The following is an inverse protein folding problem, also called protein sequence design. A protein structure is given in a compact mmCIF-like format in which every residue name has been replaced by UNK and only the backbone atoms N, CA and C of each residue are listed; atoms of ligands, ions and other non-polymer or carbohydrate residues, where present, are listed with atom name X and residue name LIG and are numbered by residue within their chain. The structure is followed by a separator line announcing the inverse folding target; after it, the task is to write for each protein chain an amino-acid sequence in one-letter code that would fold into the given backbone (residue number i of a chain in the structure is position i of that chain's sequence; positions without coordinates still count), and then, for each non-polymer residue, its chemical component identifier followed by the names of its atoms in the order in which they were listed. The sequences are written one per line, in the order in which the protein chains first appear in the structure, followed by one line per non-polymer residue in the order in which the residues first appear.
data_IF_385643828251
#
_entry.id   IF_385643828251
#
_cell.length_a   1.000
_cell.length_b   1.000
_cell.length_c   1.000
_cell.angle_alpha   90.00
_cell.angle_beta   90.00
_cell.angle_gamma   90.00
#
_symmetry.space_group_name_H-M   'P 1'
#
loop_
_entity.id
_entity.type
_entity.pdbx_description
1 polymer ?
#
# COMPACT_ATOMS: atom_id res chain seq x y z
N UNK A 1 20.21 12.34 6.18
CA UNK A 1 18.79 11.47 6.85
C UNK A 1 18.51 10.14 5.87
N UNK A 2 18.51 9.28 5.76
CA UNK A 2 18.08 7.81 5.05
C UNK A 2 16.63 8.11 5.12
N UNK A 3 15.58 8.62 4.30
CA UNK A 3 14.27 8.63 4.47
C UNK A 3 14.13 6.65 4.78
N UNK A 4 12.83 6.38 5.39
CA UNK A 4 12.89 5.25 6.05
C UNK A 4 11.80 4.49 4.71
N UNK A 5 11.63 3.59 4.12
CA UNK A 5 11.30 3.01 2.90
C UNK A 5 9.76 2.85 3.63
N UNK A 6 8.49 3.35 3.15
CA UNK A 6 7.48 3.32 4.02
C UNK A 6 6.97 1.59 3.82
N UNK A 7 7.24 1.19 2.63
CA UNK A 7 6.47 -0.34 2.62
C UNK A 7 6.88 -0.77 3.77
N UNK A 8 8.44 -0.91 4.89
CA UNK A 8 8.31 -1.65 5.87
C UNK A 8 7.90 -1.49 6.92
N UNK A 9 7.83 0.30 7.12
CA UNK A 9 6.57 0.60 8.08
C UNK A 9 5.67 -0.25 8.02
N UNK A 10 4.97 0.20 6.78
CA UNK A 10 3.55 -0.88 6.97
C UNK A 10 3.66 -1.98 6.79
N UNK A 11 4.84 -2.90 6.15
CA UNK A 11 4.81 -4.60 6.57
C UNK A 11 4.47 -4.78 8.04
N UNK A 12 5.26 -3.86 9.13
CA UNK A 12 5.03 -4.15 10.08
C UNK A 12 3.74 -4.15 10.78
N UNK A 13 3.39 -2.89 10.63
CA UNK A 13 1.67 -2.71 10.94
C UNK A 13 0.77 -3.62 10.74
N UNK A 14 0.99 -4.16 9.19
CA UNK A 14 0.01 -4.91 8.67
C UNK A 14 0.29 -6.67 9.39
N UNK A 15 1.54 -6.88 9.42
CA UNK A 15 1.83 -8.11 10.14
C UNK A 15 1.59 -7.99 11.34
N UNK A 16 1.52 -6.73 12.38
CA UNK A 16 0.88 -6.94 13.58
C UNK A 16 -0.77 -6.77 13.54
N UNK A 17 -1.10 -6.31 12.99
CA UNK A 17 -2.84 -6.34 12.70
C UNK A 17 -3.04 -7.76 12.34
N UNK A 18 -2.44 -8.65 11.27
CA UNK A 18 -2.88 -9.91 11.11
C UNK A 18 -2.45 -10.87 12.07
N UNK A 19 -1.02 -10.48 13.15
CA UNK A 19 -1.52 -11.59 14.19
C UNK A 19 -2.64 -11.11 15.98
N UNK A 20 -3.10 -9.43 15.60
CA UNK A 20 -4.10 -9.53 16.38
C UNK A 20 -5.25 -10.42 15.74
N UNK A 21 -5.28 -9.99 14.58
CA UNK A 21 -6.73 -10.98 13.79
C UNK A 21 -6.16 -12.47 13.93
N UNK A 22 -5.58 -12.91 13.48
CA UNK A 22 -5.55 -14.79 14.20
C UNK A 22 -5.79 -14.78 15.68
N UNK A 23 -5.49 -13.96 16.50
CA UNK A 23 -5.48 -13.71 18.07
C UNK A 23 -6.95 -14.02 18.23
N UNK A 24 -7.83 -12.96 17.90
CA UNK A 24 -8.85 -12.48 17.81
C UNK A 24 -9.74 -13.98 17.46
N UNK A 25 -9.34 -14.39 16.23
CA UNK A 25 -9.85 -16.11 15.52
C UNK A 25 -9.66 -17.02 16.97
N UNK A 26 -8.61 -17.26 17.15
CA UNK A 26 -8.30 -18.34 18.30
C UNK A 26 -9.26 -18.35 19.56
N UNK A 27 -9.68 -17.09 19.97
CA UNK A 27 -10.50 -16.86 20.90
C UNK A 27 -11.42 -16.80 20.85
N UNK A 28 -12.37 -16.89 19.59
CA UNK A 28 -13.63 -16.84 18.90
C UNK A 28 -13.73 -18.49 18.87
N UNK A 29 -12.78 -19.20 18.44
CA UNK A 29 -12.58 -21.22 18.28
C UNK A 29 -13.32 -20.93 20.31
N UNK A 30 -12.50 -20.50 20.76
CA UNK A 30 -12.54 -20.82 22.32
C UNK A 30 -13.72 -20.83 22.78
N UNK A 31 -14.38 -19.88 22.54
CA UNK A 31 -15.66 -19.30 23.07
C UNK A 31 -17.09 -20.44 22.54
N UNK A 32 -17.81 -20.43 23.48
CA UNK A 32 -19.24 -21.19 23.24
C UNK A 32 -20.21 -20.93 22.50
N UNK A 33 -21.27 -21.06 21.42
CA UNK A 33 -21.65 -20.56 20.48
C UNK A 33 -22.77 -19.90 21.32
N UNK A 34 -23.46 -19.87 22.44
CA UNK A 34 -24.30 -18.76 23.14
C UNK A 34 -23.34 -17.56 23.23
N UNK A 35 -22.28 -17.12 23.58
CA UNK A 35 -21.26 -16.43 24.52
C UNK A 35 -21.71 -14.81 23.30
N UNK A 36 -22.05 -13.95 24.23
CA UNK A 36 -22.31 -12.68 23.19
C UNK A 36 -21.10 -12.22 22.78
N UNK A 37 -19.96 -12.33 23.22
CA UNK A 37 -18.06 -12.09 22.82
C UNK A 37 -17.94 -12.74 21.33
N UNK A 38 -18.27 -14.02 21.34
CA UNK A 38 -18.16 -14.28 19.78
C UNK A 38 -18.74 -13.31 18.48
N UNK A 39 -20.21 -13.20 18.73
CA UNK A 39 -20.17 -11.34 18.00
C UNK A 39 -19.40 -10.98 17.49
N UNK A 40 -19.40 -10.20 19.00
CA UNK A 40 -18.21 -9.14 18.60
C UNK A 40 -16.94 -9.42 17.97
N UNK A 41 -16.04 -10.17 18.36
CA UNK A 41 -15.35 -10.90 18.19
C UNK A 41 -15.26 -11.20 16.26
N UNK A 42 -16.71 -11.88 16.36
CA UNK A 42 -16.69 -12.45 14.47
C UNK A 42 -16.82 -10.77 13.64
N UNK A 43 -17.34 -9.94 14.20
CA UNK A 43 -17.28 -8.28 13.77
C UNK A 43 -16.52 -7.71 13.66
N UNK A 44 -15.60 -7.70 14.35
CA UNK A 44 -13.87 -7.32 14.69
C UNK A 44 -13.18 -7.99 13.60
N UNK A 45 -12.82 -9.31 13.74
CA UNK A 45 -12.27 -10.16 12.78
C UNK A 45 -12.42 -10.53 11.16
N UNK A 46 -13.96 -9.91 11.04
CA UNK A 46 -14.32 -8.68 9.41
C UNK A 46 -13.75 -7.83 9.30
N UNK A 47 -14.22 -6.93 9.97
CA UNK A 47 -13.54 -5.28 9.92
C UNK A 47 -11.76 -5.52 9.81
N UNK A 48 -11.49 -6.25 10.61
CA UNK A 48 -9.94 -6.22 10.27
C UNK A 48 -9.45 -7.24 8.81
N UNK A 49 -10.32 -7.92 8.72
CA UNK A 49 -10.01 -8.71 7.27
C UNK A 49 -10.13 -7.45 6.37
N UNK A 50 -11.15 -6.96 6.01
CA UNK A 50 -11.64 -5.83 5.25
C UNK A 50 -9.98 -4.93 5.21
N UNK A 51 -9.79 -4.33 6.29
CA UNK A 51 -8.95 -3.22 6.73
C UNK A 51 -7.78 -3.59 6.08
N UNK A 52 -7.48 -4.69 5.97
CA UNK A 52 -6.07 -5.66 5.72
C UNK A 52 -5.55 -5.61 4.51
N UNK A 53 -6.88 -6.07 4.06
CA UNK A 53 -7.06 -6.63 2.39
C UNK A 53 -7.18 -5.41 1.41
N UNK A 54 -7.83 -4.05 2.25
CA UNK A 54 -7.37 -3.00 1.50
C UNK A 54 -6.01 -2.02 1.31
N UNK A 55 -5.23 -2.25 2.79
CA UNK A 55 -4.33 -1.49 2.89
C UNK A 55 -3.03 -2.90 1.66
N UNK A 56 -3.80 -3.83 1.45
CA UNK A 56 -2.62 -4.86 0.84
C UNK A 56 -2.83 -4.34 -0.66
N UNK A 57 -3.97 -4.21 -1.05
CA UNK A 57 -4.50 -3.74 -2.44
C UNK A 57 -3.53 -2.54 -2.49
N UNK A 58 -3.61 -1.51 -1.88
CA UNK A 58 -3.04 0.27 -1.96
C UNK A 58 -1.60 -0.48 -1.86
N UNK A 59 -0.70 -0.90 -1.40
CA UNK A 59 1.03 -1.36 -1.00
C UNK A 59 0.73 -2.48 -2.40
N UNK A 60 -0.13 -2.78 -2.83
CA UNK A 60 0.22 -3.75 -4.56
C UNK A 60 0.61 -2.87 -5.47
N UNK A 61 -0.77 -1.98 -5.42
CA UNK A 61 -0.56 -0.85 -6.84
C UNK A 61 0.86 0.24 -6.56
N UNK A 62 1.37 0.55 -5.42
CA UNK A 62 2.41 1.30 -4.81
C UNK A 62 3.97 0.72 -5.28
N UNK A 63 3.40 -0.90 -5.45
CA UNK A 63 4.76 -1.48 -5.76
C UNK A 63 4.78 -1.60 -7.33
N UNK A 64 3.45 -1.73 -7.40
CA UNK A 64 3.64 -1.73 -9.14
C UNK A 64 3.91 -0.36 -10.36
N UNK A 65 3.69 0.71 -8.95
CA UNK A 65 4.17 2.33 -9.61
C UNK A 65 5.41 1.92 -9.62
N UNK A 66 5.89 1.55 -8.17
CA UNK A 66 7.21 1.83 -7.97
C UNK A 66 8.74 0.63 -8.89
N UNK A 67 7.55 -0.36 -10.04
CA UNK A 67 8.25 -1.02 -10.54
C UNK A 67 8.32 -0.70 -12.15
N UNK A 68 7.95 0.00 -12.31
CA UNK A 68 7.74 1.48 -14.08
C UNK A 68 8.95 1.80 -13.83
N UNK A 69 9.57 2.43 -12.86
CA UNK A 69 10.85 3.04 -12.75
C UNK A 69 11.64 2.86 -11.47
N UNK A 70 12.36 1.76 -10.98
CA UNK A 70 12.87 1.10 -9.94
C UNK A 70 13.71 1.98 -9.80
N UNK A 71 14.64 2.27 -10.44
CA UNK A 71 15.44 3.22 -10.13
C UNK A 71 15.46 4.55 -9.56
N UNK A 72 14.22 5.52 -9.86
CA UNK A 72 14.30 6.35 -8.91
C UNK A 72 13.76 6.02 -7.66
N UNK A 73 13.63 4.78 -7.06
CA UNK A 73 13.28 4.40 -5.64
C UNK A 73 14.63 3.78 -5.04
N UNK A 74 15.47 3.35 -5.91
CA UNK A 74 16.68 2.41 -5.23
C UNK A 74 15.97 1.16 -5.56
N UNK A 75 15.26 0.19 -5.83
CA UNK A 75 15.01 -0.73 -5.73
C UNK A 75 15.23 -1.66 -6.70
N UNK A 76 15.85 -2.75 -6.27
CA UNK A 76 15.88 -3.74 -7.40
C UNK A 76 14.79 -4.69 -7.40
N UNK A 77 15.02 -5.63 -8.83
CA UNK A 77 13.68 -6.50 -9.01
C UNK A 77 13.34 -7.59 -8.21
N UNK A 78 14.90 -7.75 -7.67
CA UNK A 78 14.47 -8.56 -6.27
C UNK A 78 13.81 -8.23 -5.67
N UNK A 79 14.31 -7.21 -4.64
CA UNK A 79 13.56 -6.38 -3.92
C UNK A 79 12.30 -6.51 -4.11
N UNK A 80 11.46 -6.06 -5.00
CA UNK A 80 10.15 -5.78 -6.25
C UNK A 80 9.87 -7.20 -5.97
N UNK A 81 10.42 -8.66 -6.34
CA UNK A 81 9.35 -9.71 -6.21
C UNK A 81 9.51 -10.01 -4.84
N UNK A 82 9.94 -9.61 -3.52
CA UNK A 82 10.26 -9.83 -2.61
C UNK A 82 9.03 -8.84 -1.75
N UNK A 83 8.55 -7.73 -2.26
CA UNK A 83 7.50 -7.78 -1.56
C UNK A 83 6.20 -8.05 -2.44
N UNK A 84 6.51 -8.16 -3.39
CA UNK A 84 4.79 -8.95 -4.06
C UNK A 84 4.51 -10.01 -3.54
N UNK A 85 5.62 -10.96 -3.57
CA UNK A 85 5.05 -12.34 -2.68
C UNK A 85 4.49 -12.40 -0.97
N UNK A 86 5.84 -11.50 -0.58
CA UNK A 86 5.15 -10.53 0.71
C UNK A 86 3.74 -10.56 1.10
N UNK A 87 2.99 -9.43 0.10
CA UNK A 87 1.71 -8.70 -0.05
C UNK A 87 0.63 -10.52 -0.35
N UNK A 88 0.99 -11.51 -1.38
CA UNK A 88 0.30 -12.25 -1.90
C UNK A 88 -0.04 -13.50 -0.47
N UNK A 89 0.67 -13.85 0.40
CA UNK A 89 1.17 -14.35 1.16
C UNK A 89 0.61 -13.98 2.08
N UNK A 90 0.44 -12.88 2.47
CA UNK A 90 -0.23 -12.04 3.68
C UNK A 90 -1.60 -11.95 3.37
N UNK A 91 -2.33 -11.41 2.20
CA UNK A 91 -3.56 -11.82 1.62
C UNK A 91 -3.95 -12.96 1.60
N UNK A 92 -3.46 -13.85 1.48
CA UNK A 92 -3.47 -15.24 1.52
C UNK A 92 -4.11 -15.89 3.20
N UNK A 93 -3.18 -15.62 3.74
CA UNK A 93 -3.53 -15.45 4.91
C UNK A 93 -4.61 -14.96 5.95
N UNK A 94 -4.85 -13.97 5.50
CA UNK A 94 -6.26 -12.94 5.36
C UNK A 94 -7.87 -13.58 5.50
N UNK A 95 -7.43 -14.04 3.95
CA UNK A 95 -8.46 -14.74 3.35
C UNK A 95 -8.64 -15.93 3.98
N UNK A 96 -7.70 -16.68 4.43
CA UNK A 96 -7.66 -18.02 4.99
C UNK A 96 -8.64 -18.02 6.69
N UNK A 97 -8.69 -16.68 7.06
CA UNK A 97 -8.91 -16.04 8.41
C UNK A 97 -10.41 -15.85 8.40
N UNK A 98 -10.76 -15.48 7.44
CA UNK A 98 -12.11 -14.52 7.21
C UNK A 98 -13.04 -16.34 6.28
N UNK A 99 -12.90 -17.08 5.56
CA UNK A 99 -13.03 -18.07 5.29
C UNK A 99 -13.32 -19.13 6.33
N UNK A 100 -12.46 -19.26 7.06
CA UNK A 100 -12.23 -19.83 8.69
C UNK A 100 -13.71 -19.05 9.28
N UNK A 101 -13.88 -17.78 9.58
CA UNK A 101 -15.00 -17.20 10.16
C UNK A 101 -15.97 -17.40 9.85
N UNK A 102 -16.70 -17.21 8.08
CA UNK A 102 -17.58 -17.66 7.59
C UNK A 102 -17.70 -19.12 7.52
N UNK A 103 -17.08 -20.09 7.91
CA UNK A 103 -17.49 -21.51 8.02
C UNK A 103 -18.04 -22.08 9.41
N UNK A 104 -17.43 -21.08 10.81
CA UNK A 104 -17.86 -20.91 11.86
C UNK A 104 -19.08 -20.46 12.24
N UNK A 105 -19.64 -19.13 11.33
CA UNK A 105 -20.79 -18.55 11.36
C UNK A 105 -22.08 -19.61 10.86
N UNK A 106 -21.80 -20.10 9.71
CA UNK A 106 -22.42 -21.08 8.80
C UNK A 106 -22.58 -22.41 9.15
N UNK A 107 -21.82 -22.66 10.21
CA UNK A 107 -21.85 -23.81 10.58
C UNK A 107 -23.66 -23.93 11.92
N UNK A 108 -24.61 -24.74 11.43
CA UNK A 108 -25.42 -25.21 12.67
C UNK A 108 -25.16 -25.59 13.74
N UNK A 109 -26.15 -25.41 14.52
CA UNK A 109 -25.83 -25.34 16.40
C UNK A 109 -25.90 -27.41 16.13
N UNK A 110 -24.78 -28.45 16.60
CA UNK A 110 -25.32 -29.73 16.90
C UNK A 110 -26.24 -29.94 17.57
N UNK A 111 -26.85 -31.00 17.23
CA UNK A 111 -27.97 -31.69 17.92
C UNK A 111 -28.22 -31.74 19.58
N UNK A 112 -28.90 -31.00 19.91
CA UNK A 112 -28.77 -31.36 21.75
C UNK A 112 -30.05 -32.31 22.06
N UNK A 113 -28.44 -33.35 22.12
CA UNK A 113 -29.11 -34.40 22.96
C UNK A 113 -29.70 -34.22 24.24
N UNK A 114 -31.20 -33.82 24.42
CA UNK A 114 -32.02 -33.76 25.62
C UNK A 114 -31.78 -35.02 25.95
N UNK A 115 -30.83 -35.28 27.40
CA UNK A 115 -31.40 -36.57 28.28
C UNK A 115 -32.46 -36.01 29.00
N UNK A 116 -33.38 -36.91 28.93
CA UNK A 116 -34.35 -37.23 29.93
C UNK A 116 -33.96 -37.45 31.37
N UNK A 117 -34.54 -36.41 32.09
CA UNK A 117 -34.27 -36.73 33.73
C UNK A 117 -34.62 -35.55 34.32
N UNK A 118 -35.49 -35.87 34.94
CA UNK A 118 -36.10 -36.09 36.70
C UNK A 118 -36.88 -34.41 36.71
N UNK A 119 -38.20 -34.45 37.34
CA UNK A 119 -39.08 -33.99 37.92
C UNK A 119 -38.30 -32.88 39.37
N UNK A 120 -38.37 -31.66 38.68
CA UNK A 120 -37.93 -30.66 39.41
C UNK A 120 -39.40 -29.69 39.92
N UNK A 121 -39.88 -29.35 40.19
CA UNK A 121 -41.09 -28.76 40.63
C UNK A 121 -40.80 -26.87 39.76
N UNK A 122 -41.57 -27.40 38.88
CA UNK A 122 -41.27 -25.93 37.45
C UNK A 122 -41.45 -24.47 37.69
N UNK A 123 -42.02 -24.33 39.05
CA UNK A 123 -42.39 -23.06 39.83
C UNK A 123 -41.13 -22.61 40.40
N UNK A 124 -40.22 -23.05 41.11
CA UNK A 124 -39.42 -23.01 41.83
C UNK A 124 -37.98 -22.51 41.06
N UNK A 125 -37.94 -23.60 39.98
CA UNK A 125 -37.00 -22.99 38.71
C UNK A 125 -37.18 -21.93 37.88
N UNK A 126 -38.57 -21.83 37.33
CA UNK A 126 -39.32 -20.67 36.63
C UNK A 126 -38.64 -18.84 37.06
N UNK A 127 -38.78 -18.94 38.76
CA UNK A 127 -38.24 -18.09 39.32
C UNK A 127 -36.97 -17.71 39.43
N UNK A 128 -35.91 -18.49 39.88
CA UNK A 128 -34.59 -18.77 39.74
C UNK A 128 -33.63 -18.39 38.34
N UNK A 129 -34.49 -18.84 37.21
CA UNK A 129 -34.46 -18.75 36.21
C UNK A 129 -34.76 -17.44 35.27
N UNK A 130 -35.86 -16.62 35.93
CA UNK A 130 -36.41 -15.43 35.27
C UNK A 130 -35.29 -14.35 35.87
N UNK A 131 -34.97 -14.68 37.37
CA UNK A 131 -33.81 -13.51 38.22
C UNK A 131 -32.60 -13.68 37.74
N UNK A 132 -32.13 -15.24 37.30
CA UNK A 132 -30.43 -15.44 36.45
C UNK A 132 -30.99 -14.38 35.37
N UNK A 133 -31.70 -14.62 34.35
CA UNK A 133 -31.46 -14.11 33.25
C UNK A 133 -31.83 -12.90 33.23
N UNK A 134 -33.11 -12.28 34.08
CA UNK A 134 -32.93 -10.88 34.20
C UNK A 134 -31.68 -10.11 34.21
N UNK A 135 -31.10 -10.62 35.15
CA UNK A 135 -29.64 -10.18 35.56
C UNK A 135 -28.50 -10.22 34.69
N UNK A 136 -28.54 -11.06 33.55
CA UNK A 136 -27.59 -11.30 32.76
C UNK A 136 -27.47 -10.81 31.69
N UNK A 137 -29.28 -10.60 31.46
CA UNK A 137 -29.11 -9.80 30.23
C UNK A 137 -28.73 -8.44 30.49
N UNK A 138 -28.92 -7.56 31.79
CA UNK A 138 -28.99 -6.38 32.13
C UNK A 138 -27.47 -5.80 31.92
N UNK A 139 -26.72 -6.79 32.43
CA UNK A 139 -25.04 -7.07 32.06
C UNK A 139 -24.55 -7.08 30.66
N UNK A 140 -25.45 -8.11 29.92
CA UNK A 140 -25.23 -7.99 28.54
C UNK A 140 -25.60 -6.71 27.98
N UNK A 141 -26.90 -6.06 27.90
CA UNK A 141 -26.73 -4.54 27.34
C UNK A 141 -25.94 -3.73 27.70
N UNK A 142 -25.17 -3.99 29.05
CA UNK A 142 -24.25 -2.87 29.17
C UNK A 142 -23.34 -2.65 28.64
N UNK A 143 -22.51 -4.13 28.45
CA UNK A 143 -21.60 -4.96 27.15
C UNK A 143 -21.62 -4.30 26.15
N UNK A 144 -22.88 -4.82 25.38
CA UNK A 144 -22.95 -4.35 24.28
C UNK A 144 -22.94 -2.95 23.73
N UNK A 145 -23.32 -2.15 24.65
CA UNK A 145 -23.41 -0.48 25.03
C UNK A 145 -21.60 0.14 24.31
N UNK A 146 -21.32 -0.36 25.49
CA UNK A 146 -19.64 0.31 25.43
C UNK A 146 -18.88 -0.20 23.77
N UNK A 147 -19.67 -1.80 23.62
CA UNK A 147 -18.80 -1.76 22.47
C UNK A 147 -19.37 -1.46 21.25
N UNK A 148 -20.96 -0.77 21.11
CA UNK A 148 -21.10 0.09 20.06
C UNK A 148 -20.92 1.31 19.66
N UNK A 149 -20.23 1.40 21.46
CA UNK A 149 -19.09 2.73 21.13
C UNK A 149 -17.54 2.83 20.71
N UNK A 150 -17.66 2.05 20.71
CA UNK A 150 -16.35 1.08 19.84
C UNK A 150 -15.85 0.80 18.60
N UNK A 151 -17.49 0.52 18.48
CA UNK A 151 -17.61 -0.02 16.72
C UNK A 151 -18.04 1.67 15.61
N UNK A 152 -18.62 2.90 16.52
CA UNK A 152 -18.59 4.44 15.76
C UNK A 152 -16.95 5.19 16.09
N UNK A 153 -16.56 4.39 16.64
CA UNK A 153 -15.19 5.04 17.03
C UNK A 153 -14.35 4.42 15.62
N UNK A 154 -14.48 3.00 15.65
CA UNK A 154 -13.86 2.58 14.31
C UNK A 154 -14.28 3.21 13.00
N UNK A 155 -15.78 3.57 13.10
CA UNK A 155 -16.66 3.76 12.05
C UNK A 155 -16.05 5.07 11.61
N UNK A 156 -15.72 5.90 12.26
CA UNK A 156 -15.32 7.13 12.08
C UNK A 156 -13.94 7.36 11.72
N UNK A 157 -12.83 6.18 12.57
CA UNK A 157 -11.71 6.42 11.90
C UNK A 157 -11.70 5.84 10.16
N UNK A 158 -12.92 4.85 10.06
CA UNK A 158 -12.97 4.13 8.82
C UNK A 158 -13.53 5.43 7.92
N UNK A 159 -14.38 6.04 8.40
CA UNK A 159 -14.74 6.85 7.36
C UNK A 159 -13.61 8.91 7.34
N UNK A 160 -12.94 8.76 8.09
CA UNK A 160 -11.50 9.53 7.66
C UNK A 160 -10.78 9.05 6.95
N UNK A 161 -10.27 7.67 7.12
CA UNK A 161 -9.73 7.03 6.09
C UNK A 161 -9.73 7.39 4.67
N UNK A 162 -11.68 6.93 4.66
CA UNK A 162 -12.20 6.88 3.37
C UNK A 162 -12.27 8.67 2.57
N UNK A 163 -12.03 9.50 3.72
CA UNK A 163 -11.49 10.66 2.75
C UNK A 163 -10.46 10.90 2.44
N UNK A 164 -9.69 10.66 3.43
CA UNK A 164 -7.86 10.70 3.00
C UNK A 164 -7.88 9.93 1.75
N UNK A 165 -8.14 8.85 1.62
CA UNK A 165 -8.58 7.73 0.31
C UNK A 165 -9.17 8.87 -1.17
N UNK A 166 -10.19 9.55 -0.70
CA UNK A 166 -10.50 10.34 -1.90
C UNK A 166 -9.98 11.50 -2.30
N UNK A 167 -9.10 12.62 -0.96
CA UNK A 167 -8.14 13.60 -1.08
C UNK A 167 -6.73 12.75 -2.28
N UNK A 168 -6.32 11.30 -1.95
CA UNK A 168 -5.02 10.80 -2.37
C UNK A 168 -5.71 10.51 -4.10
N UNK A 169 -6.77 9.97 -4.04
CA UNK A 169 -7.42 9.71 -5.31
C UNK A 169 -7.36 11.00 -6.53
N UNK A 170 -7.68 12.37 -5.45
CA UNK A 170 -7.95 13.43 -6.58
C UNK A 170 -6.23 13.96 -7.02
N UNK A 171 -5.51 14.08 -6.01
CA UNK A 171 -4.23 14.30 -5.71
C UNK A 171 -3.45 13.34 -6.81
N UNK A 172 -3.92 11.79 -7.26
CA UNK A 172 -3.36 11.51 -7.55
C UNK A 172 -3.62 11.43 -9.23
N UNK A 173 -4.89 11.75 -9.75
CA UNK A 173 -5.11 12.11 -10.82
C UNK A 173 -4.91 13.73 -11.26
N UNK A 174 -4.59 14.81 -10.26
CA UNK A 174 -4.05 15.79 -10.67
C UNK A 174 -2.35 15.79 -10.72
N UNK A 175 -1.77 14.46 -10.63
CA UNK A 175 -0.34 14.07 -10.33
C UNK A 175 0.01 13.68 -12.05
N UNK A 176 -1.48 12.86 -12.63
CA UNK A 176 -1.46 12.33 -14.05
C UNK A 176 -1.41 13.59 -14.89
N UNK A 177 -2.29 15.21 -14.04
CA UNK A 177 -2.36 15.87 -15.46
C UNK A 177 -1.35 16.73 -15.53
N UNK A 178 -0.66 16.48 -14.41
CA UNK A 178 0.99 17.22 -13.87
C UNK A 178 1.89 16.53 -14.65
N UNK A 179 1.97 15.24 -15.05
CA UNK A 179 3.06 14.25 -15.55
C UNK A 179 2.55 14.32 -17.28
N UNK A 180 1.72 14.86 -17.76
CA UNK A 180 1.63 15.46 -19.22
C UNK A 180 2.32 17.10 -19.30
N UNK A 181 1.86 17.58 -18.54
CA UNK A 181 2.61 19.02 -18.53
C UNK A 181 4.36 18.50 -18.61
N UNK A 182 4.80 17.88 -17.69
CA UNK A 182 6.22 17.52 -17.46
C UNK A 182 6.65 16.63 -18.82
N UNK A 183 5.94 16.28 -19.13
CA UNK A 183 6.28 15.12 -20.41
C UNK A 183 6.56 16.58 -21.57
N UNK A 184 5.77 17.43 -21.86
CA UNK A 184 5.77 18.54 -22.68
C UNK A 184 7.02 19.20 -22.08
N UNK A 185 7.39 19.54 -21.33
CA UNK A 185 8.21 20.36 -20.68
C UNK A 185 9.72 19.45 -21.17
N UNK A 186 9.96 18.03 -21.04
CA UNK A 186 10.57 17.32 -21.62
C UNK A 186 11.03 17.39 -22.96
N UNK A 187 9.93 17.64 -23.44
CA UNK A 187 10.21 17.31 -25.00
C UNK A 187 10.81 18.74 -25.60
N UNK A 188 10.16 19.63 -24.39
CA UNK A 188 10.75 21.08 -24.92
C UNK A 188 12.01 21.14 -24.78
N UNK A 189 13.02 20.82 -23.71
CA UNK A 189 14.26 20.53 -23.25
C UNK A 189 14.83 19.46 -24.03
N UNK A 190 14.40 18.52 -24.67
CA UNK A 190 15.18 17.90 -25.65
C UNK A 190 14.98 18.34 -26.90
N UNK A 191 14.51 18.98 -27.39
CA UNK A 191 14.55 20.28 -28.53
C UNK A 191 15.39 21.22 -28.56
N UNK A 192 15.36 22.03 -27.34
CA UNK A 192 16.38 22.65 -26.91
C UNK A 192 17.84 22.23 -27.30
N UNK A 193 17.63 21.56 -26.93
CA UNK A 193 19.57 20.55 -26.62
C UNK A 193 19.46 20.15 -27.75
N UNK A 194 19.10 19.26 -28.56
CA UNK A 194 19.07 19.19 -30.31
C UNK A 194 19.49 20.24 -30.87
N UNK A 195 19.08 21.85 -30.97
CA UNK A 195 19.06 23.32 -31.65
C UNK A 195 20.51 23.55 -31.04
N UNK A 196 20.93 23.55 -29.45
CA UNK A 196 21.96 23.52 -29.07
C UNK A 196 23.40 22.96 -29.89
N UNK A 197 23.32 21.46 -29.76
CA UNK A 197 24.05 20.71 -30.73
C UNK A 197 23.90 20.50 -31.74
N UNK A 198 23.22 21.46 -32.57
CA UNK A 198 23.05 21.41 -34.49
C UNK A 198 23.82 22.76 -34.40
N UNK A 199 23.82 23.79 -33.33
CA UNK A 199 24.76 24.52 -33.46
C UNK A 199 26.44 24.62 -32.73
N UNK A 200 26.74 23.68 -31.84
CA UNK A 200 27.48 23.10 -31.15
C UNK A 200 28.61 22.35 -32.77
N UNK A 201 27.75 21.75 -33.20
CA UNK A 201 28.33 21.20 -34.61
C UNK A 201 28.86 22.43 -36.33
N UNK A 202 27.43 23.40 -36.02
CA UNK A 202 27.86 24.10 -36.84
C UNK A 202 29.05 25.34 -36.56
N UNK A 203 28.91 25.49 -35.31
CA UNK A 203 30.24 26.21 -34.41
C UNK A 203 31.82 25.27 -34.72
N UNK A 204 31.60 23.95 -34.94
CA UNK A 204 32.80 22.81 -35.26
C UNK A 204 33.29 23.31 -36.76
N UNK A 205 32.29 22.59 -37.34
CA UNK A 205 32.57 22.75 -39.02
C UNK A 205 32.56 24.17 -39.47
N UNK A 206 32.40 25.22 -38.68
CA UNK A 206 32.62 26.72 -39.50
C UNK A 206 34.30 26.98 -38.68
N UNK A 207 34.79 26.39 -37.66
CA UNK A 207 35.74 26.71 -37.31
C UNK A 207 37.25 26.19 -37.82
N UNK A 208 37.11 25.03 -39.07
CA UNK A 208 38.02 24.03 -38.87
C UNK A 208 38.21 23.98 -40.44
N UNK A 209 38.89 25.27 -41.26
CA UNK A 209 38.40 25.13 -43.00
C UNK A 209 39.84 25.78 -43.12
N UNK A 210 39.26 27.15 -43.84
CA UNK A 210 39.55 27.97 -44.85
C UNK A 210 40.20 29.31 -44.40
N UNK A 211 39.79 29.86 -43.58
CA UNK A 211 40.69 30.53 -42.44
C UNK A 211 42.06 30.41 -42.19
N UNK A 212 42.18 29.24 -41.32
CA UNK A 212 43.33 28.63 -40.89
C UNK A 212 44.29 27.89 -42.10
N UNK A 213 43.93 27.60 -43.29
CA UNK A 213 44.40 27.01 -44.33
C UNK A 213 45.15 28.34 -45.05
N UNK A 214 44.55 29.24 -44.75
CA UNK A 214 44.64 30.40 -45.55
C UNK A 214 46.07 30.93 -45.09
N UNK A 215 46.14 31.26 -43.62
CA UNK A 215 47.13 31.80 -42.44
C UNK A 215 48.43 30.79 -42.77
N UNK A 216 47.99 29.71 -42.95
CA UNK A 216 49.47 28.67 -43.32
C UNK A 216 49.96 28.69 -44.46
N UNK A 217 49.17 29.03 -45.16
CA UNK A 217 49.86 28.84 -47.00
C UNK A 217 50.67 30.66 -46.75
N UNK A 218 50.24 31.41 -46.56
CA UNK A 218 50.78 32.59 -46.34
C UNK A 218 51.97 32.63 -45.35
N UNK A 219 52.17 31.86 -44.20
CA UNK A 219 53.01 31.62 -43.54
C UNK A 219 54.04 31.13 -44.08
N UNK A 220 53.60 30.14 -45.06
CA UNK A 220 54.72 29.12 -45.60
C UNK A 220 55.34 29.52 -47.21
N UNK A 221 54.66 30.68 -47.98
CA UNK A 221 55.28 31.43 -48.83
C UNK A 221 56.07 32.56 -47.92
N UNK A 222 56.01 33.35 -46.97
CA UNK A 222 57.08 34.48 -46.60
C UNK A 222 58.25 33.37 -46.18
N UNK A 223 57.90 32.21 -45.30
CA UNK A 223 58.90 31.43 -45.36
C UNK A 223 59.95 30.62 -46.11
N UNK A 224 59.44 30.65 -47.46
CA UNK A 224 59.89 30.37 -48.79
C UNK A 224 60.54 31.61 -49.33
N UNK A 225 60.46 33.22 -49.11
CA UNK A 225 61.11 34.06 -49.63
C UNK A 225 62.24 34.39 -48.86
N UNK A 226 62.22 33.98 -47.04
CA UNK A 226 62.76 34.41 -46.46
C UNK A 226 64.00 32.93 -46.91
N UNK A 227 64.05 32.14 -46.81
CA UNK A 227 64.85 30.99 -47.30
C UNK A 227 65.97 31.30 -48.88
N UNK A 228 65.16 31.47 -49.52
CA UNK A 228 65.68 32.23 -50.69
C UNK A 228 66.49 33.37 -50.61
N UNK A 229 66.27 34.27 -49.90
CA UNK A 229 66.74 35.64 -49.88
C UNK A 229 67.96 35.06 -48.85
N UNK A 230 67.77 34.48 -47.51
CA UNK A 230 69.02 34.15 -47.00
C UNK A 230 69.84 32.93 -47.37
N UNK A 231 70.17 32.60 -48.85
CA UNK A 231 70.85 31.93 -49.28
C UNK A 231 71.37 32.07 -50.72
N UNK A 232 70.47 33.05 -51.51
CA UNK A 232 71.30 33.84 -52.21
C UNK A 232 71.96 35.07 -52.18
#
# INVERSE_FOLDING_TARGET
MTSQDPFYILKVEIDESVHDLKQKMTRYHGLQSGNPERKILSQQVEAGCQSIRWQLKELAGAVEKASEDPAKFNLTNEELGTRRRWIDNTRDQVTTVHEALQGALAAPPPPSHSSRGNDVSADRVKEVNSRFVGTEVEAQSLIMRRQDEALDDIEQAVGRIGQLGRAIGEELDDQQRLMNTLAEDVDVTQSRLKAAQKRMAEIIRKSGGFSQMCVVIVLSVILLVLVLVAFM
#
